data_IF_235696956161
#
_entry.id   IF_235696956161
#
_cell.length_a   1.000
_cell.length_b   1.000
_cell.length_c   1.000
_cell.angle_alpha   90.00
_cell.angle_beta   90.00
_cell.angle_gamma   90.00
#
_symmetry.space_group_name_H-M   'P 1'
#
loop_
_entity.id
_entity.type
_entity.pdbx_description
1 polymer ?
#
# COMPACT_ATOMS: atom_id res chain seq x y z
N UNK A 1 0.47 -58.09 26.34
CA UNK A 1 -0.97 -57.22 25.49
C UNK A 1 -1.04 -55.70 26.57
N UNK A 2 -0.91 -55.48 27.66
CA UNK A 2 -0.84 -54.15 28.22
C UNK A 2 0.24 -53.32 27.72
N UNK A 3 1.40 -53.55 27.99
CA UNK A 3 2.28 -52.69 27.30
C UNK A 3 2.56 -52.19 25.83
N UNK A 4 1.66 -53.39 24.99
CA UNK A 4 1.28 -53.35 23.48
C UNK A 4 0.71 -51.94 23.08
N UNK A 5 -0.53 -52.08 24.51
CA UNK A 5 -1.55 -50.81 24.25
C UNK A 5 -1.63 -49.65 25.10
N UNK A 6 -0.45 -49.43 25.81
CA UNK A 6 0.21 -48.51 26.56
C UNK A 6 1.57 -48.08 25.42
N UNK A 7 1.92 -48.72 24.57
CA UNK A 7 2.93 -48.25 23.52
C UNK A 7 2.53 -47.18 21.57
N UNK A 8 1.29 -48.56 21.66
CA UNK A 8 -0.12 -47.71 20.74
C UNK A 8 -0.48 -46.05 21.38
N UNK A 9 -1.02 -46.16 22.39
CA UNK A 9 -1.41 -45.44 22.94
C UNK A 9 -0.54 -44.20 23.20
N UNK A 10 0.47 -43.70 23.37
CA UNK A 10 1.88 -43.15 23.84
C UNK A 10 1.75 -42.44 21.88
N UNK A 11 2.14 -43.47 21.33
CA UNK A 11 2.51 -42.92 19.73
C UNK A 11 1.76 -42.08 19.23
N UNK A 12 0.10 -42.68 19.58
CA UNK A 12 -0.58 -42.22 18.72
C UNK A 12 -0.82 -40.32 19.39
N UNK A 13 -0.84 -40.41 20.82
CA UNK A 13 -0.65 -39.10 21.16
C UNK A 13 0.23 -38.33 20.86
N UNK A 14 1.69 -38.65 20.49
CA UNK A 14 2.70 -38.38 19.91
C UNK A 14 2.48 -37.70 18.87
N UNK A 15 1.63 -38.65 18.20
CA UNK A 15 1.14 -38.23 16.08
C UNK A 15 0.52 -37.09 16.20
N UNK A 16 -0.58 -36.86 17.07
CA UNK A 16 -1.82 -36.25 17.31
C UNK A 16 -1.04 -34.93 18.03
N UNK A 17 -0.09 -34.91 18.71
CA UNK A 17 0.82 -33.89 19.17
C UNK A 17 1.67 -33.24 18.31
N UNK A 18 2.10 -33.92 17.21
CA UNK A 18 2.69 -33.33 15.82
C UNK A 18 2.15 -33.28 14.86
N UNK A 19 0.70 -33.39 14.27
CA UNK A 19 -0.15 -32.99 14.20
C UNK A 19 -0.63 -31.55 13.95
N UNK A 20 -0.39 -31.33 15.36
CA UNK A 20 -1.13 -29.72 15.69
C UNK A 20 0.02 -29.12 15.49
N UNK A 21 1.11 -29.44 15.77
CA UNK A 21 2.20 -28.28 15.57
C UNK A 21 2.70 -28.20 14.33
N UNK A 22 2.15 -29.48 13.17
CA UNK A 22 2.59 -28.78 11.80
C UNK A 22 1.73 -28.08 11.61
N UNK A 23 0.11 -28.24 12.30
CA UNK A 23 -1.23 -27.31 11.05
C UNK A 23 -0.53 -25.76 12.09
N UNK A 24 -0.28 -25.57 13.26
CA UNK A 24 0.06 -24.18 13.54
C UNK A 24 0.76 -23.40 13.06
N UNK A 25 1.85 -24.38 12.84
CA UNK A 25 3.46 -24.13 11.97
C UNK A 25 2.99 -23.63 10.60
N UNK A 26 2.17 -24.42 9.41
CA UNK A 26 1.38 -23.88 8.43
C UNK A 26 0.56 -23.16 8.49
N UNK A 27 -0.50 -22.80 9.52
CA UNK A 27 -1.36 -21.72 10.09
C UNK A 27 -0.39 -20.31 9.78
N UNK A 28 0.67 -20.17 10.98
CA UNK A 28 1.20 -19.15 10.91
C UNK A 28 2.21 -18.96 9.67
N UNK A 29 2.80 -19.31 9.07
CA UNK A 29 3.74 -19.64 7.99
C UNK A 29 2.97 -19.02 6.98
N UNK A 30 1.27 -19.53 6.66
CA UNK A 30 -0.11 -18.82 5.80
C UNK A 30 -0.04 -17.29 6.46
N UNK A 31 -0.49 -16.91 7.35
CA UNK A 31 -0.61 -15.64 8.11
C UNK A 31 1.09 -14.72 7.80
N UNK A 32 2.04 -15.26 7.84
CA UNK A 32 2.91 -14.40 7.34
C UNK A 32 3.22 -14.13 5.48
N UNK A 33 3.02 -15.34 4.92
CA UNK A 33 2.71 -15.35 3.92
C UNK A 33 2.10 -14.01 3.40
N UNK A 34 0.59 -14.24 3.73
CA UNK A 34 -0.48 -13.15 3.37
C UNK A 34 0.40 -11.81 3.67
N UNK A 35 0.79 -11.38 5.15
CA UNK A 35 1.22 -10.07 5.46
C UNK A 35 2.10 -9.89 4.96
N UNK A 36 3.51 -10.55 3.64
CA UNK A 36 4.17 -9.99 3.05
C UNK A 36 4.03 -9.94 1.56
N UNK A 37 2.87 -10.62 1.15
CA UNK A 37 1.95 -10.01 0.13
C UNK A 37 1.02 -8.35 -0.16
N UNK A 38 0.37 -8.26 1.49
CA UNK A 38 -0.03 -7.07 1.36
C UNK A 38 1.44 -5.65 1.57
N UNK A 39 2.34 -6.15 2.06
CA UNK A 39 3.63 -5.28 2.11
C UNK A 39 4.06 -5.01 0.98
N UNK A 40 4.12 -6.00 0.24
CA UNK A 40 4.44 -5.69 -1.73
C UNK A 40 3.79 -4.92 -2.17
N UNK A 41 1.92 -5.40 -2.28
CA UNK A 41 1.46 -4.48 -2.98
C UNK A 41 1.44 -3.08 -2.65
N UNK A 42 1.37 -2.72 -0.97
CA UNK A 42 1.26 -1.74 -0.63
C UNK A 42 3.08 -1.11 -1.39
N UNK A 43 3.79 -1.20 -1.50
CA UNK A 43 5.46 -0.69 -1.34
C UNK A 43 5.11 -0.73 -2.99
N UNK A 44 4.57 -1.29 -4.06
CA UNK A 44 4.53 -1.13 -5.25
C UNK A 44 3.27 -0.25 -5.17
N UNK A 45 2.11 0.24 -4.52
CA UNK A 45 0.94 1.15 -4.97
C UNK A 45 1.84 2.23 -4.94
N UNK A 46 2.88 2.73 -3.68
CA UNK A 46 3.15 3.76 -3.38
C UNK A 46 4.46 4.13 -4.41
N UNK A 47 5.29 3.00 -4.93
CA UNK A 47 6.02 3.40 -6.19
C UNK A 47 5.16 3.79 -7.31
N UNK A 48 4.39 3.33 -7.24
CA UNK A 48 3.44 3.69 -8.90
C UNK A 48 2.92 5.03 -8.94
N UNK A 49 2.02 5.31 -7.24
CA UNK A 49 1.47 6.62 -7.62
C UNK A 49 2.97 8.02 -7.86
N UNK A 50 3.72 6.97 -7.38
CA UNK A 50 5.39 8.15 -7.06
C UNK A 50 5.91 8.25 -8.95
N UNK A 51 5.47 7.12 -9.46
CA UNK A 51 6.29 7.25 -10.55
C UNK A 51 5.17 8.24 -11.53
N UNK A 52 4.26 7.59 -11.45
CA UNK A 52 2.80 8.34 -12.09
C UNK A 52 2.87 9.95 -12.35
N UNK A 53 3.07 10.38 -10.88
CA UNK A 53 2.95 11.76 -10.68
C UNK A 53 4.51 12.30 -10.89
N UNK A 54 5.48 12.21 -10.87
CA UNK A 54 6.88 12.61 -11.00
C UNK A 54 7.35 12.41 -12.43
N UNK A 55 6.48 11.11 -13.28
CA UNK A 55 7.44 11.11 -14.38
C UNK A 55 6.53 11.71 -15.39
N UNK A 56 4.59 11.97 -15.42
CA UNK A 56 3.78 12.26 -16.51
C UNK A 56 3.06 13.62 -16.25
N UNK A 57 3.52 14.08 -14.50
CA UNK A 57 3.06 15.43 -14.23
C UNK A 57 3.38 16.57 -15.41
N UNK A 58 2.82 17.19 -15.87
CA UNK A 58 3.32 18.60 -16.14
C UNK A 58 2.78 20.16 -15.40
N UNK A 59 1.79 19.73 -14.15
CA UNK A 59 1.41 20.76 -13.29
C UNK A 59 1.40 20.33 -12.43
N UNK A 60 1.36 20.99 -10.80
CA UNK A 60 1.42 21.24 -9.21
C UNK A 60 0.36 20.07 -8.97
N UNK A 61 0.11 19.15 -7.76
CA UNK A 61 -0.76 18.26 -7.66
C UNK A 61 -1.91 19.25 -6.96
N UNK A 62 -3.27 19.32 -7.08
CA UNK A 62 -3.99 19.77 -6.47
C UNK A 62 -4.50 18.94 -5.71
N UNK A 63 -4.42 19.19 -4.11
CA UNK A 63 -4.48 18.01 -3.28
C UNK A 63 -5.71 18.05 -2.73
N UNK A 64 -6.69 17.28 -2.25
CA UNK A 64 -7.72 17.35 -1.06
C UNK A 64 -8.18 15.73 -0.56
N UNK A 65 -8.75 15.82 0.67
CA UNK A 65 -8.65 14.34 1.77
C UNK A 65 -8.84 13.60 1.22
N UNK A 66 -9.84 13.49 0.08
CA UNK A 66 -10.59 12.19 -0.49
C UNK A 66 -9.60 12.15 -2.21
N UNK A 67 -8.95 12.92 -2.58
CA UNK A 67 -8.56 13.58 -3.95
C UNK A 67 -7.37 14.16 -4.33
N UNK A 68 -6.44 13.78 -5.61
CA UNK A 68 -5.38 14.31 -5.65
C UNK A 68 -6.12 14.28 -7.15
N UNK A 69 -4.88 15.02 -7.71
CA UNK A 69 -5.68 15.55 -9.03
C UNK A 69 -4.43 16.01 -9.69
N UNK A 70 -3.85 16.36 -10.80
CA UNK A 70 -2.62 17.04 -11.31
C UNK A 70 -2.91 16.28 -13.14
N UNK A 71 -2.48 17.22 -13.95
CA UNK A 71 -2.68 17.10 -15.51
C UNK A 71 -1.33 16.67 -15.90
N UNK A 72 -1.59 15.42 -17.57
CA UNK A 72 -0.56 14.86 -18.16
C UNK A 72 -0.93 15.60 -19.59
N UNK A 73 -0.05 14.89 -20.46
CA UNK A 73 -0.22 15.98 -21.85
C UNK A 73 -0.14 14.23 -22.55
N UNK A 74 -1.51 14.15 -22.86
CA UNK A 74 -1.38 12.67 -23.70
C UNK A 74 -2.18 13.44 -24.99
N UNK A 75 -2.06 12.70 -26.31
CA UNK A 75 -2.01 13.14 -27.79
C UNK A 75 -2.11 14.32 -28.19
N UNK A 76 -0.76 15.30 -27.47
CA UNK A 76 -0.92 16.69 -27.56
C UNK A 76 -1.57 16.99 -26.94
N UNK A 77 -2.95 17.16 -26.06
CA UNK A 77 -3.27 17.74 -25.01
C UNK A 77 -3.33 17.24 -23.71
N UNK A 78 -3.44 18.63 -23.15
CA UNK A 78 -3.71 18.66 -21.34
C UNK A 78 -4.89 17.60 -20.98
N UNK A 79 -4.67 16.87 -20.20
CA UNK A 79 -5.89 16.01 -19.65
C UNK A 79 -4.99 15.83 -18.44
N UNK A 80 -6.85 15.81 -17.38
CA UNK A 80 -6.28 15.75 -15.91
C UNK A 80 -6.96 14.28 -15.65
N UNK A 81 -5.77 14.07 -14.55
CA UNK A 81 -5.56 12.87 -13.81
C UNK A 81 -5.98 12.92 -12.55
N UNK A 82 -7.07 11.87 -11.80
CA UNK A 82 -7.10 12.48 -10.98
C UNK A 82 -7.48 10.92 -10.04
N UNK A 83 -6.85 10.87 -8.77
CA UNK A 83 -6.80 9.69 -7.63
C UNK A 83 -7.95 10.16 -6.83
N UNK A 84 -8.56 9.07 -6.61
CA UNK A 84 -9.75 9.28 -5.88
C UNK A 84 -9.79 8.00 -4.77
N UNK A 85 -9.99 8.49 -3.29
CA UNK A 85 -10.40 7.76 -2.61
C UNK A 85 -12.04 7.71 -2.37
N UNK A 86 -12.46 6.46 -2.56
CA UNK A 86 -14.03 5.83 -2.44
C UNK A 86 -13.88 4.58 -1.12
N UNK A 87 -14.31 5.10 -0.11
CA UNK A 87 -14.82 3.64 0.52
C UNK A 87 -16.25 2.99 0.51
N UNK A 88 -16.09 1.71 -0.19
CA UNK A 88 -17.25 0.69 -0.56
C UNK A 88 -18.03 0.54 0.84
N UNK A 89 -18.70 0.36 0.84
CA UNK A 89 -19.64 -0.19 2.16
C UNK A 89 -20.39 -1.46 2.05
N UNK A 90 -20.01 -1.94 1.13
CA UNK A 90 -20.65 -3.27 0.89
C UNK A 90 -18.96 -4.89 1.07
N UNK A 91 -18.55 -3.84 0.42
CA UNK A 91 -16.90 -4.83 1.01
C UNK A 91 -16.21 -4.35 2.07
N UNK A 92 -16.56 -3.14 2.52
CA UNK A 92 -15.82 -2.34 3.84
C UNK A 92 -14.44 -1.90 3.18
N UNK A 93 -13.93 -1.83 2.99
CA UNK A 93 -12.57 -1.31 1.76
C UNK A 93 -12.65 0.13 1.16
N UNK A 94 -11.32 0.81 1.64
CA UNK A 94 -11.00 2.05 0.92
C UNK A 94 -10.46 1.82 -0.16
N UNK A 95 -10.81 1.96 -1.12
CA UNK A 95 -10.43 2.20 -2.53
C UNK A 95 -9.30 3.18 -2.96
N UNK A 96 -8.29 2.80 -3.34
CA UNK A 96 -7.95 4.42 -3.97
C UNK A 96 -7.95 4.05 -5.79
N UNK A 97 -8.59 4.97 -6.57
CA UNK A 97 -8.91 5.16 -7.93
C UNK A 97 -7.97 5.91 -8.65
N UNK A 98 -7.29 5.37 -9.51
CA UNK A 98 -6.83 6.50 -10.86
C UNK A 98 -7.88 6.50 -11.81
N UNK A 99 -8.16 7.96 -11.90
CA UNK A 99 -9.46 7.99 -13.05
C UNK A 99 -8.51 8.87 -13.95
N UNK A 100 -7.89 8.71 -15.22
CA UNK A 100 -7.17 9.34 -16.36
C UNK A 100 -7.73 8.48 -17.46
N UNK A 101 -7.14 9.59 -18.95
CA UNK A 101 -7.67 9.06 -20.18
C UNK A 101 -7.96 7.72 -20.38
N UNK A 102 -7.30 6.53 -20.13
CA UNK A 102 -7.24 5.45 -20.04
C UNK A 102 -8.25 4.67 -19.49
N UNK A 103 -9.32 5.27 -18.54
CA UNK A 103 -10.17 4.50 -18.03
C UNK A 103 -9.83 5.01 -16.33
N UNK A 104 -10.82 3.95 -15.47
CA UNK A 104 -10.73 3.78 -14.03
C UNK A 104 -10.46 2.96 -13.72
N UNK A 105 -8.88 3.00 -13.10
CA UNK A 105 -8.27 1.31 -12.74
C UNK A 105 -8.39 1.40 -11.04
N UNK A 106 -8.20 0.72 -10.14
CA UNK A 106 -8.08 0.75 -8.65
C UNK A 106 -7.06 0.16 -9.06
N UNK A 107 -6.22 1.44 -7.66
CA UNK A 107 -4.70 1.06 -7.71
C UNK A 107 -4.62 0.40 -6.18
N UNK A 108 -5.11 0.73 -5.67
CA UNK A 108 -5.46 -0.50 -4.10
C UNK A 108 -6.88 -0.90 -3.15
N UNK A 109 -6.52 -1.34 -2.42
CA UNK A 109 -7.30 -1.53 -1.51
C UNK A 109 -6.77 -1.54 0.03
N UNK A 110 -7.63 -1.04 0.89
CA UNK A 110 -7.18 -1.57 2.18
C UNK A 110 -8.61 -0.90 3.33
N UNK A 111 -8.62 -2.05 4.19
CA UNK A 111 -9.28 -2.23 5.42
C UNK A 111 -9.30 -0.83 5.98
N UNK A 112 -8.27 0.00 5.88
CA UNK A 112 -7.97 0.91 6.44
C UNK A 112 -8.12 2.66 6.04
N UNK A 113 -8.46 3.64 6.44
CA UNK A 113 -8.80 4.80 5.90
C UNK A 113 -7.12 4.81 5.00
N UNK A 114 -7.25 5.28 4.16
CA UNK A 114 -6.47 5.95 2.45
C UNK A 114 -7.33 7.92 2.70
N UNK A 115 -6.28 8.29 3.08
CA UNK A 115 -6.68 9.77 2.55
C UNK A 115 -4.72 10.72 2.13
N UNK A 116 -5.37 11.82 1.27
CA UNK A 116 -4.52 12.62 1.02
C UNK A 116 -4.26 14.35 2.31
N UNK A 117 -3.28 14.14 2.45
CA UNK A 117 -3.20 16.11 2.98
C UNK A 117 -2.13 16.71 2.46
N UNK A 118 -2.25 17.90 2.15
CA UNK A 118 -1.27 19.04 2.13
C UNK A 118 -0.16 19.58 3.27
N UNK A 119 0.71 19.04 3.48
CA UNK A 119 2.09 18.98 3.98
C UNK A 119 2.59 20.61 4.71
N UNK A 120 3.17 20.87 3.07
CA UNK A 120 3.36 21.99 3.20
C UNK A 120 3.22 22.88 2.04
N UNK A 121 3.45 23.92 1.14
CA UNK A 121 3.56 24.10 0.11
C UNK A 121 4.09 23.63 -0.75
N UNK A 122 5.11 22.86 -1.01
CA UNK A 122 5.44 21.89 -1.54
C UNK A 122 5.93 20.76 -1.54
N UNK A 123 4.96 20.33 -0.30
CA UNK A 123 5.16 18.96 -0.13
C UNK A 123 3.26 18.40 -0.08
N UNK A 124 3.00 17.44 -0.43
CA UNK A 124 1.84 17.01 -0.08
C UNK A 124 1.90 15.26 0.49
N UNK A 125 1.40 15.08 1.46
CA UNK A 125 1.26 13.74 1.64
C UNK A 125 0.58 12.49 1.46
N UNK A 126 0.75 11.43 1.13
CA UNK A 126 -0.75 10.15 0.87
C UNK A 126 -0.40 9.62 2.20
N UNK A 127 -1.73 9.62 3.50
CA UNK A 127 -1.67 8.49 4.18
C UNK A 127 -2.18 7.19 3.80
N UNK A 128 -2.28 5.69 4.01
CA UNK A 128 -2.35 4.63 3.75
C UNK A 128 -1.79 4.04 4.89
N UNK A 129 -2.55 2.89 5.77
CA UNK A 129 -2.39 2.67 6.90
C UNK A 129 -1.86 3.13 8.17
N UNK A 130 -0.63 3.09 7.94
CA UNK A 130 0.21 3.69 9.02
C UNK A 130 1.29 4.61 9.04
N UNK A 131 1.22 4.47 7.70
CA UNK A 131 2.35 5.22 6.70
C UNK A 131 1.56 6.63 6.40
N UNK A 132 3.04 7.83 6.26
CA UNK A 132 2.85 8.81 5.63
C UNK A 132 3.65 8.66 4.27
N UNK A 133 3.74 9.08 3.34
CA UNK A 133 4.22 9.27 2.55
C UNK A 133 4.11 10.55 1.62
N UNK A 134 5.21 11.53 2.25
CA UNK A 134 5.70 12.58 1.65
C UNK A 134 6.02 12.72 0.21
N UNK A 135 5.66 13.86 -0.46
CA UNK A 135 5.75 13.76 -2.15
C UNK A 135 5.89 15.44 -2.37
N UNK A 136 6.92 15.78 -3.25
CA UNK A 136 6.97 16.98 -3.87
C UNK A 136 6.07 17.27 -4.55
N UNK A 137 5.28 18.68 -4.67
CA UNK A 137 4.43 19.33 -5.36
C UNK A 137 4.99 19.65 -6.44
N UNK A 138 6.47 19.60 -6.92
CA UNK A 138 6.16 20.53 -7.72
C UNK A 138 6.67 19.67 -9.48
N UNK A 139 6.41 20.51 -10.22
CA UNK A 139 6.62 19.58 -11.71
C UNK A 139 7.91 19.05 -11.90
N UNK A 140 7.91 17.74 -12.75
CA UNK A 140 9.47 17.23 -12.92
C UNK A 140 10.48 17.96 -13.87
N UNK A 141 9.58 19.11 -14.65
CA UNK A 141 10.19 20.01 -15.36
C UNK A 141 10.85 21.14 -14.48
N UNK A 142 10.42 21.20 -13.65
CA UNK A 142 11.29 22.28 -11.90
C UNK A 142 12.50 21.60 -11.62
N UNK A 143 12.16 20.65 -11.22
CA UNK A 143 13.27 19.82 -10.83
C UNK A 143 14.48 18.97 -11.34
N UNK A 144 14.19 18.73 -12.99
CA UNK A 144 15.01 18.25 -13.96
C UNK A 144 16.48 19.13 -13.58
N UNK A 145 17.00 19.97 -13.32
CA UNK A 145 18.28 20.69 -13.65
C UNK A 145 18.59 21.05 -11.54
N UNK A 146 17.75 20.24 -10.70
CA UNK A 146 18.41 20.95 -9.31
C UNK A 146 18.62 19.54 -8.19
N UNK A 147 17.68 18.82 -8.76
CA UNK A 147 17.68 17.28 -7.66
C UNK A 147 17.96 15.87 -8.73
N UNK A 148 19.17 15.31 -8.37
CA UNK A 148 19.20 13.87 -8.68
C UNK A 148 17.63 13.33 -8.21
N UNK A 149 16.83 12.72 -8.58
CA UNK A 149 15.63 11.66 -8.56
C UNK A 149 15.49 11.88 -7.07
N UNK A 150 14.46 12.13 -5.88
CA UNK A 150 15.03 12.28 -4.77
C UNK A 150 15.39 11.23 -4.50
N UNK A 151 16.36 11.29 -3.74
CA UNK A 151 16.21 9.74 -3.09
C UNK A 151 15.09 9.53 -1.96
N UNK A 152 14.75 8.45 -2.28
CA UNK A 152 13.76 7.82 -1.61
C UNK A 152 13.18 8.55 -0.64
N UNK A 153 11.97 9.64 -0.89
CA UNK A 153 11.48 9.99 0.75
C UNK A 153 10.56 8.31 1.55
N UNK A 154 11.20 8.60 2.59
CA UNK A 154 11.50 7.04 2.96
C UNK A 154 10.37 7.09 3.95
N UNK A 155 9.28 6.39 3.42
CA UNK A 155 8.05 5.93 4.60
C UNK A 155 8.33 6.38 5.89
N UNK A 156 7.43 7.31 6.48
CA UNK A 156 7.47 7.40 7.91
C UNK A 156 6.35 6.78 8.44
N UNK A 157 6.99 6.08 9.11
CA UNK A 157 5.82 5.02 10.28
C UNK A 157 5.55 6.58 11.29
N UNK A 158 3.85 6.09 11.38
CA UNK A 158 3.32 7.51 12.02
C UNK A 158 3.28 6.87 13.65
N UNK A 159 3.41 5.82 14.01
CA UNK A 159 3.62 5.54 15.59
C UNK A 159 4.82 4.25 15.79
N UNK A 160 5.37 4.18 16.36
CA UNK A 160 6.41 3.09 17.02
C UNK A 160 5.37 2.81 18.14
N UNK A 161 4.53 2.09 18.77
CA UNK A 161 4.19 1.87 19.99
C UNK A 161 4.98 1.51 20.78
N UNK A 162 5.77 2.40 21.84
CA UNK A 162 6.69 2.15 22.86
C UNK A 162 5.98 1.12 23.74
N UNK A 163 5.88 -0.70 23.91
CA UNK A 163 5.34 -1.40 24.80
C UNK A 163 5.40 -0.76 26.23
#
# INVERSE_FOLDING_TARGET
MMKFVVYVLVSTVFLISSMIIIDSTMNHAKAVCEEIENDIDFFMTVDFLRIDFWSKSVSSAAVMENKLAFEEIVDDKMKVVNYLVQYDREEKLYNLKRVAHDGVNVVYRSQTPIYFKRSSDDVWTLCIEKFEFDMIASTPSELRGSYRIPYMLNPKLLYVREK
#
